data_IF_250669241455
#
_entry.id   IF_250669241455
#
_cell.length_a   1.000
_cell.length_b   1.000
_cell.length_c   1.000
_cell.angle_alpha   90.00
_cell.angle_beta   90.00
_cell.angle_gamma   90.00
#
_symmetry.space_group_name_H-M   'P 1'
#
loop_
_entity.id
_entity.type
_entity.pdbx_description
1 polymer ?
#
# COMPACT_ATOMS: atom_id res chain seq x y z
N UNK A 1 31.48 -6.09 8.05
CA UNK A 1 31.82 -7.32 6.97
C UNK A 1 31.23 -6.50 5.94
N UNK A 2 31.91 -6.55 4.83
CA UNK A 2 32.89 -5.61 3.59
C UNK A 2 31.41 -5.09 2.75
N UNK A 3 31.61 -3.68 2.71
CA UNK A 3 30.32 -2.89 1.45
C UNK A 3 31.02 -3.20 0.35
N UNK A 4 30.56 -3.83 -0.73
CA UNK A 4 30.54 -4.54 -2.11
C UNK A 4 30.48 -2.87 -2.74
N UNK A 5 32.54 -2.30 -3.20
CA UNK A 5 32.26 -1.76 -4.00
C UNK A 5 32.61 -1.86 -4.95
N UNK A 6 32.48 -3.26 -5.72
CA UNK A 6 32.58 -3.90 -6.66
C UNK A 6 31.20 -4.12 -7.46
N UNK A 7 31.17 -4.38 -8.90
CA UNK A 7 30.29 -4.96 -9.56
C UNK A 7 30.09 -6.29 -9.49
N UNK A 8 28.96 -7.49 -9.17
CA UNK A 8 29.34 -8.91 -8.87
C UNK A 8 29.47 -9.14 -10.10
N UNK A 9 29.48 -9.06 -11.33
CA UNK A 9 29.28 -9.77 -13.23
C UNK A 9 30.54 -9.50 -13.41
N UNK A 10 31.00 -8.26 -13.31
CA UNK A 10 32.94 -8.20 -13.94
C UNK A 10 33.64 -8.05 -12.72
N UNK A 11 33.42 -7.84 -11.57
CA UNK A 11 34.21 -7.76 -10.04
C UNK A 11 35.05 -6.99 -10.15
N UNK A 12 34.84 -5.79 -11.31
CA UNK A 12 35.65 -4.19 -11.20
C UNK A 12 34.92 -3.44 -10.49
N UNK A 13 35.01 -2.02 -9.95
CA UNK A 13 34.61 -1.03 -9.95
C UNK A 13 33.53 -0.69 -10.56
N UNK A 14 32.15 -0.19 -10.22
CA UNK A 14 30.66 0.31 -11.04
C UNK A 14 31.50 1.22 -12.08
N UNK A 15 31.24 0.92 -13.55
CA UNK A 15 30.71 1.60 -14.27
C UNK A 15 29.37 1.92 -15.00
N UNK A 16 28.36 3.02 -15.11
CA UNK A 16 27.88 3.74 -14.60
C UNK A 16 26.48 2.39 -14.25
N UNK A 17 26.89 2.36 -13.00
CA UNK A 17 25.68 1.66 -12.09
C UNK A 17 24.52 2.18 -12.23
N UNK A 18 23.57 0.54 -12.17
CA UNK A 18 22.54 0.55 -12.52
C UNK A 18 21.80 -0.39 -10.57
N UNK A 19 21.31 0.29 -10.65
CA UNK A 19 20.49 -0.57 -8.65
C UNK A 19 19.20 -1.25 -9.23
N UNK A 20 19.00 -2.25 -9.24
CA UNK A 20 17.77 -3.23 -9.43
C UNK A 20 16.82 -3.12 -8.63
N UNK A 21 15.44 -3.20 -8.27
CA UNK A 21 14.38 -3.11 -7.40
C UNK A 21 14.50 -4.14 -6.01
N UNK A 22 15.38 -5.30 -6.05
CA UNK A 22 15.98 -5.46 -5.31
C UNK A 22 17.22 -5.16 -4.27
N UNK A 23 17.26 -3.93 -4.79
CA UNK A 23 18.88 -3.32 -3.94
C UNK A 23 20.20 -3.49 -4.50
N UNK A 24 20.51 -4.57 -5.53
CA UNK A 24 21.78 -4.79 -5.59
C UNK A 24 22.11 -4.13 -6.94
N UNK A 25 23.36 -3.58 -6.99
CA UNK A 25 24.04 -2.88 -7.64
C UNK A 25 24.75 -3.72 -8.55
N UNK A 26 24.81 -3.41 -10.49
CA UNK A 26 25.58 -3.56 -10.91
C UNK A 26 26.25 -2.10 -12.30
N UNK A 27 26.95 -2.69 -12.72
CA UNK A 27 27.35 -1.94 -14.40
C UNK A 27 26.16 -2.25 -15.20
N UNK A 28 25.97 -1.10 -15.96
CA UNK A 28 24.81 -1.20 -16.65
C UNK A 28 25.04 -2.23 -18.05
N UNK A 29 26.05 -2.05 -18.38
CA UNK A 29 26.22 -3.23 -19.53
C UNK A 29 25.99 -4.88 -19.27
N UNK A 30 26.69 -4.97 -18.01
CA UNK A 30 26.85 -6.16 -17.06
C UNK A 30 25.36 -6.50 -16.70
N UNK A 31 24.55 -5.69 -15.85
CA UNK A 31 23.45 -6.07 -15.90
C UNK A 31 21.84 -6.37 -17.09
N UNK A 32 22.71 -5.51 -18.62
CA UNK A 32 21.67 -5.87 -19.48
C UNK A 32 21.72 -7.14 -20.09
N UNK A 33 22.96 -7.47 -20.48
CA UNK A 33 23.60 -8.77 -20.70
C UNK A 33 23.04 -9.90 -19.57
N UNK A 34 22.77 -9.76 -18.36
CA UNK A 34 22.40 -10.74 -17.35
C UNK A 34 20.97 -10.74 -17.68
N UNK A 35 20.52 -9.71 -17.63
CA UNK A 35 18.47 -9.99 -18.14
C UNK A 35 18.64 -10.27 -19.51
N UNK A 36 19.20 -10.05 -20.21
CA UNK A 36 18.95 -10.98 -21.90
C UNK A 36 19.02 -12.53 -21.94
N UNK A 37 19.51 -13.02 -20.62
CA UNK A 37 19.69 -14.41 -20.62
C UNK A 37 18.35 -14.99 -19.33
N UNK A 38 17.98 -14.15 -18.65
CA UNK A 38 17.34 -14.32 -17.52
C UNK A 38 17.14 -13.36 -17.05
N UNK A 39 15.58 -13.04 -16.73
CA UNK A 39 15.16 -11.84 -16.38
C UNK A 39 14.80 -12.19 -14.39
N UNK A 40 16.36 -12.23 -14.30
CA UNK A 40 16.32 -11.78 -12.48
C UNK A 40 17.89 -11.72 -12.09
N UNK A 41 17.11 -11.00 -10.90
CA UNK A 41 18.36 -10.65 -10.47
C UNK A 41 19.58 -12.15 -10.27
N UNK A 42 21.13 -11.42 -10.85
CA UNK A 42 21.90 -12.38 -10.70
C UNK A 42 22.38 -12.97 -9.32
N UNK A 43 22.44 -11.91 -8.38
CA UNK A 43 22.72 -11.42 -6.67
C UNK A 43 21.63 -12.51 -5.80
N UNK A 44 20.34 -12.17 -6.10
CA UNK A 44 19.50 -13.16 -5.43
C UNK A 44 17.65 -13.30 -6.48
N UNK A 45 18.45 -13.97 -7.38
CA UNK A 45 17.47 -14.65 -8.18
C UNK A 45 15.75 -14.07 -8.12
N UNK A 46 15.86 -12.85 -7.76
CA UNK A 46 14.41 -12.17 -7.51
C UNK A 46 14.08 -12.04 -9.33
N UNK A 47 12.86 -11.83 -9.85
CA UNK A 47 12.58 -11.28 -11.03
C UNK A 47 12.52 -9.99 -11.43
N UNK A 48 13.12 -9.68 -12.53
CA UNK A 48 13.44 -7.78 -12.81
C UNK A 48 12.42 -8.06 -13.73
N UNK A 49 11.30 -7.61 -13.71
CA UNK A 49 10.01 -7.36 -14.89
C UNK A 49 10.85 -6.41 -16.28
N UNK A 50 11.19 -6.78 -16.75
CA UNK A 50 11.33 -6.21 -18.07
C UNK A 50 12.26 -4.31 -17.71
N UNK A 51 13.18 -4.43 -17.33
CA UNK A 51 14.29 -3.50 -17.23
C UNK A 51 14.95 -2.79 -18.60
N UNK A 52 14.77 -3.83 -19.61
CA UNK A 52 16.01 -3.65 -20.66
C UNK A 52 15.59 -2.61 -21.80
N UNK A 53 14.52 -1.78 -21.99
CA UNK A 53 14.49 -0.63 -22.47
C UNK A 53 14.00 0.37 -22.25
N UNK A 54 14.60 0.69 -20.92
CA UNK A 54 14.38 2.93 -20.59
C UNK A 54 15.69 3.38 -21.04
N UNK A 55 15.29 3.95 -21.84
CA UNK A 55 17.29 4.84 -22.20
C UNK A 55 17.44 5.57 -20.97
N UNK A 56 16.55 5.48 -19.67
CA UNK A 56 17.00 6.81 -18.60
C UNK A 56 17.26 6.29 -17.73
N UNK A 57 18.50 5.34 -17.02
CA UNK A 57 18.85 5.02 -15.81
C UNK A 57 20.12 5.12 -16.02
N UNK A 58 20.88 6.17 -16.18
CA UNK A 58 22.58 6.76 -16.20
C UNK A 58 22.13 7.63 -14.32
N UNK A 59 22.55 6.98 -13.72
CA UNK A 59 23.15 8.12 -12.41
C UNK A 59 23.85 9.07 -13.34
N UNK A 60 22.76 10.04 -14.00
CA UNK A 60 23.95 11.40 -14.55
C UNK A 60 22.25 12.62 -13.63
N UNK A 61 22.25 13.48 -12.77
CA UNK A 61 21.99 14.18 -12.64
C UNK A 61 21.84 14.82 -14.00
N UNK A 62 20.14 15.16 -14.33
CA UNK A 62 19.71 15.83 -14.88
C UNK A 62 19.39 16.88 -14.15
N UNK A 63 20.22 18.35 -14.51
CA UNK A 63 19.24 20.01 -14.77
C UNK A 63 17.99 19.90 -15.21
N UNK A 64 16.85 19.93 -13.84
CA UNK A 64 15.65 19.86 -14.42
C UNK A 64 14.86 21.07 -14.21
N UNK A 65 14.81 22.08 -15.36
CA UNK A 65 14.04 23.12 -15.17
C UNK A 65 12.91 22.71 -14.54
N UNK A 66 12.10 23.58 -13.50
CA UNK A 66 11.54 23.24 -12.91
C UNK A 66 9.88 23.48 -13.32
N UNK A 67 8.87 22.56 -13.21
CA UNK A 67 7.54 23.13 -13.61
C UNK A 67 6.89 22.51 -11.94
N UNK A 68 6.78 23.05 -11.15
CA UNK A 68 6.11 23.06 -9.89
C UNK A 68 4.98 22.85 -9.62
N UNK A 69 4.85 21.54 -9.62
CA UNK A 69 3.30 20.95 -9.20
C UNK A 69 3.20 20.48 -7.96
N UNK A 70 2.89 21.07 -6.88
CA UNK A 70 2.95 20.09 -5.65
C UNK A 70 1.88 19.09 -5.47
N UNK A 71 2.39 18.41 -4.59
CA UNK A 71 1.49 16.93 -4.07
C UNK A 71 2.50 15.63 -5.06
N UNK A 72 1.87 14.49 -4.65
CA UNK A 72 1.95 13.17 -4.98
C UNK A 72 0.47 12.87 -6.37
N UNK A 73 1.47 12.21 -7.60
CA UNK A 73 0.20 12.10 -8.76
C UNK A 73 -1.17 11.35 -7.77
N UNK A 74 -2.15 12.11 -8.28
CA UNK A 74 -3.58 11.66 -7.91
C UNK A 74 -4.13 10.83 -9.01
N UNK A 75 -4.83 9.36 -8.45
CA UNK A 75 -5.48 8.61 -9.53
C UNK A 75 -6.87 8.79 -8.93
N UNK A 76 -8.24 8.90 -9.74
CA UNK A 76 -9.31 8.68 -9.10
C UNK A 76 -10.22 8.00 -9.39
N UNK A 77 -10.02 6.65 -8.96
CA UNK A 77 -10.68 5.60 -9.08
C UNK A 77 -11.53 5.12 -7.80
N UNK A 78 -12.69 4.85 -7.62
CA UNK A 78 -14.08 4.72 -6.65
C UNK A 78 -14.02 3.31 -6.14
N UNK A 79 -12.40 2.54 -6.07
CA UNK A 79 -12.39 1.66 -5.31
C UNK A 79 -11.21 1.70 -3.93
N UNK A 80 -11.21 0.88 -3.28
CA UNK A 80 -10.36 1.25 -2.04
C UNK A 80 -9.54 -0.32 -1.80
N UNK A 81 -8.75 -0.28 -1.59
CA UNK A 81 -7.50 -1.28 -1.68
C UNK A 81 -7.16 -1.21 -0.01
N UNK A 82 -7.15 -2.72 0.76
CA UNK A 82 -6.97 -2.30 2.09
C UNK A 82 -5.51 -2.78 2.71
N UNK A 83 -5.31 -2.08 3.83
CA UNK A 83 -3.93 -1.91 4.26
C UNK A 83 -2.71 -3.64 3.86
N UNK A 84 -1.94 -3.05 2.99
CA UNK A 84 -0.94 -4.22 2.36
C UNK A 84 -1.87 -5.42 1.29
N UNK A 85 -2.72 -5.35 0.78
CA UNK A 85 -3.46 -5.63 -0.19
C UNK A 85 -2.95 -5.13 -1.55
N UNK A 86 -3.24 -6.17 -2.16
CA UNK A 86 -2.29 -6.05 -3.78
C UNK A 86 -3.85 -5.96 -4.90
N UNK A 87 -3.67 -4.82 -5.88
CA UNK A 87 -4.43 -5.21 -6.54
C UNK A 87 -3.79 -4.44 -7.97
N UNK A 88 -4.77 -5.23 -8.93
CA UNK A 88 -4.10 -4.83 -10.44
C UNK A 88 -4.74 -3.23 -10.80
N UNK A 89 -4.38 -2.77 -11.75
CA UNK A 89 -5.13 -1.55 -12.52
C UNK A 89 -4.64 -1.42 -13.95
N UNK A 90 -5.52 -1.33 -14.85
CA UNK A 90 -5.17 -0.93 -16.45
C UNK A 90 -5.67 0.51 -16.78
N UNK A 91 -4.76 1.27 -16.54
CA UNK A 91 -4.14 2.58 -17.35
C UNK A 91 -4.52 2.51 -18.45
N UNK A 92 -5.33 3.28 -19.14
CA UNK A 92 -5.96 2.66 -20.50
C UNK A 92 -5.58 4.77 -21.07
N UNK A 93 -6.36 5.16 -20.30
CA UNK A 93 -6.97 6.58 -20.74
C UNK A 93 -5.51 7.19 -20.77
N UNK A 94 -5.18 8.32 -22.49
CA UNK A 94 -4.25 9.23 -22.27
C UNK A 94 -3.63 9.68 -21.01
N UNK A 95 -4.50 10.86 -20.43
CA UNK A 95 -4.17 11.26 -18.92
C UNK A 95 -3.22 10.23 -18.36
N UNK A 96 -3.73 9.09 -17.60
CA UNK A 96 -3.39 8.14 -16.48
C UNK A 96 -2.04 7.36 -17.32
N UNK A 97 -1.87 6.47 -18.05
CA UNK A 97 -0.51 6.80 -19.27
C UNK A 97 0.14 7.67 -19.47
N UNK A 98 -0.29 9.31 -19.03
CA UNK A 98 0.95 10.12 -19.02
C UNK A 98 1.79 10.02 -17.29
N UNK A 99 0.21 10.04 -16.66
CA UNK A 99 0.63 10.38 -15.40
C UNK A 99 1.65 9.11 -14.60
N UNK A 100 0.96 7.33 -14.96
CA UNK A 100 2.30 6.49 -14.86
C UNK A 100 3.39 6.56 -15.29
N UNK A 101 3.60 7.22 -16.45
CA UNK A 101 5.20 7.64 -16.91
C UNK A 101 5.77 7.91 -16.13
N UNK A 102 4.96 8.98 -15.68
CA UNK A 102 5.41 10.02 -14.42
C UNK A 102 6.71 9.64 -13.30
N UNK A 103 4.98 8.99 -12.51
CA UNK A 103 5.28 7.58 -11.54
C UNK A 103 6.56 6.78 -11.83
N UNK A 104 6.63 5.93 -13.14
CA UNK A 104 8.20 5.54 -13.08
C UNK A 104 9.20 6.16 -13.29
N UNK A 105 8.89 6.84 -13.63
CA UNK A 105 10.04 7.88 -13.64
C UNK A 105 11.05 8.74 -12.58
N UNK A 106 9.50 8.97 -11.21
CA UNK A 106 9.94 10.12 -10.93
C UNK A 106 10.15 9.24 -9.30
N UNK A 107 8.61 8.74 -8.92
CA UNK A 107 8.29 7.95 -8.12
C UNK A 107 7.07 6.69 -8.54
N UNK A 108 7.96 5.83 -7.38
CA UNK A 108 7.37 4.49 -7.79
C UNK A 108 6.09 4.47 -6.43
N UNK A 109 5.42 5.71 -6.21
CA UNK A 109 4.50 5.79 -5.02
C UNK A 109 3.20 6.80 -5.79
N UNK A 110 2.21 7.10 -5.55
CA UNK A 110 0.49 7.99 -6.30
C UNK A 110 -0.01 7.62 -5.29
N UNK A 111 -1.13 8.52 -5.09
CA UNK A 111 -2.48 8.43 -4.11
C UNK A 111 -3.20 7.77 -5.52
N UNK A 112 -4.60 6.73 -4.59
CA UNK A 112 -5.86 6.08 -5.51
C UNK A 112 -6.65 6.99 -4.26
N UNK A 113 -7.42 8.21 -5.26
CA UNK A 113 -8.68 8.78 -4.06
C UNK A 113 -9.71 8.37 -4.75
N UNK A 114 -10.92 7.59 -3.90
CA UNK A 114 -12.05 6.91 -3.89
C UNK A 114 -13.07 8.04 -3.81
N UNK A 115 -13.23 9.37 -3.58
CA UNK A 115 -13.99 10.46 -3.86
C UNK A 115 -15.16 10.06 -2.87
N UNK A 116 -15.55 9.29 -1.71
CA UNK A 116 -16.78 8.83 -1.56
C UNK A 116 -16.31 9.00 0.00
N UNK A 117 -15.18 9.54 0.31
CA UNK A 117 -14.71 9.37 1.92
C UNK A 117 -13.62 10.62 1.99
N UNK A 118 -13.22 11.16 3.56
CA UNK A 118 -12.14 11.90 3.55
C UNK A 118 -10.95 11.46 3.80
N UNK A 119 -10.67 10.40 2.61
CA UNK A 119 -9.07 9.60 2.71
C UNK A 119 -8.95 9.03 1.66
N UNK A 120 -7.76 8.79 1.10
CA UNK A 120 -6.84 8.17 0.04
C UNK A 120 -6.18 7.15 0.20
N UNK A 121 -5.57 6.43 -0.56
CA UNK A 121 -4.78 5.29 -0.38
C UNK A 121 -3.51 5.47 -1.02
N UNK A 122 -1.98 5.90 -0.35
CA UNK A 122 -0.61 5.86 -1.19
C UNK A 122 -0.35 4.64 -1.42
N UNK A 123 -0.27 4.10 -2.55
CA UNK A 123 0.16 3.31 -3.49
C UNK A 123 0.93 2.62 -3.41
N UNK A 124 2.16 1.58 -3.49
CA UNK A 124 3.47 1.53 -4.66
C UNK A 124 3.04 0.92 -5.45
N UNK A 125 3.78 0.79 -6.89
CA UNK A 125 3.97 -0.03 -7.60
C UNK A 125 4.89 -1.03 -7.60
N UNK A 126 4.36 -2.34 -7.77
CA UNK A 126 4.75 -3.26 -7.02
C UNK A 126 5.01 -4.07 -8.99
N UNK A 127 4.39 -3.96 -9.41
CA UNK A 127 4.99 -4.43 -11.03
C UNK A 127 4.00 -3.07 -12.10
N UNK A 128 4.43 -3.21 -13.38
CA UNK A 128 3.74 -2.69 -14.58
C UNK A 128 4.19 -3.29 -15.99
N UNK A 129 3.38 -3.27 -16.16
CA UNK A 129 3.78 -3.70 -17.97
C UNK A 129 2.73 -3.34 -18.77
N UNK A 130 3.64 -2.33 -19.92
CA UNK A 130 3.01 -1.56 -20.89
C UNK A 130 2.51 -2.56 -21.85
N UNK A 131 1.50 -2.63 -22.41
CA UNK A 131 0.73 -3.15 -23.51
C UNK A 131 0.38 -2.64 -24.41
N UNK A 132 0.35 -2.97 -25.96
CA UNK A 132 -0.34 -2.64 -27.31
C UNK A 132 0.46 -0.96 -27.42
N UNK A 133 2.23 -1.34 -27.58
CA UNK A 133 3.09 0.12 -27.87
C UNK A 133 2.57 1.16 -26.85
N UNK A 134 2.44 0.85 -24.99
CA UNK A 134 2.48 1.81 -24.16
C UNK A 134 1.43 2.58 -24.51
N UNK A 135 -0.12 2.33 -25.08
CA UNK A 135 -1.39 2.91 -24.58
C UNK A 135 -1.87 1.85 -23.67
N UNK A 136 -1.36 0.79 -22.62
CA UNK A 136 -2.12 0.47 -22.14
C UNK A 136 -0.94 0.32 -20.30
N UNK A 137 -1.22 0.54 -19.65
CA UNK A 137 -0.19 -0.03 -18.28
C UNK A 137 -1.08 -0.51 -17.62
N UNK A 138 -0.48 -1.81 -17.80
CA UNK A 138 -0.98 -3.37 -16.79
C UNK A 138 -0.23 -2.93 -15.23
N UNK A 139 -1.05 -2.36 -14.20
CA UNK A 139 0.17 -2.03 -13.11
C UNK A 139 -0.25 -2.84 -12.02
N UNK A 140 0.08 -3.62 -11.23
CA UNK A 140 -0.29 -4.21 -9.69
C UNK A 140 0.63 -3.18 -8.41
N UNK A 141 -0.69 -3.08 -7.47
CA UNK A 141 -0.16 -2.24 -6.74
C UNK A 141 -0.46 -2.35 -5.47
N UNK A 142 0.05 -2.13 -4.31
CA UNK A 142 0.25 -2.35 -2.98
C UNK A 142 -0.35 -1.30 -2.17
N UNK A 143 -1.77 -0.93 -1.33
CA UNK A 143 -1.38 -0.31 -0.24
C UNK A 143 -0.92 -0.35 0.48
N UNK A 144 0.04 0.91 1.00
CA UNK A 144 1.10 1.11 1.97
C UNK A 144 0.65 1.99 3.22
N UNK A 145 -0.49 2.84 2.80
CA UNK A 145 -0.40 4.02 4.07
C UNK A 145 -2.43 4.28 3.62
N UNK A 146 -2.99 4.64 4.90
CA UNK A 146 -3.87 5.50 4.84
C UNK A 146 -4.03 7.37 4.98
N UNK A 147 -3.91 8.04 4.06
CA UNK A 147 -4.18 8.90 4.12
C UNK A 147 -5.39 10.17 3.89
N UNK A 148 -5.53 11.59 4.54
CA UNK A 148 -6.33 12.55 4.12
C UNK A 148 -5.26 13.52 3.13
N UNK A 149 -6.18 13.89 2.17
CA UNK A 149 -6.00 14.61 1.30
C UNK A 149 -6.19 16.21 1.86
N UNK A 150 -5.09 17.05 1.77
CA UNK A 150 -5.17 18.64 2.47
C UNK A 150 -5.38 19.76 1.05
N UNK A 151 -4.89 19.05 0.09
CA UNK A 151 -4.63 19.99 -1.04
C UNK A 151 -4.36 19.29 -2.62
N UNK A 152 -5.29 19.72 -3.77
CA UNK A 152 -5.19 19.45 -4.66
C UNK A 152 -4.58 20.24 -5.94
N UNK A 153 -3.78 20.14 -6.35
CA UNK A 153 -3.16 20.86 -7.70
C UNK A 153 -3.29 20.32 -9.04
N UNK A 154 -3.61 20.83 -10.23
CA UNK A 154 -3.94 20.22 -11.68
C UNK A 154 -2.96 20.93 -12.31
N UNK A 155 -2.69 19.47 -13.14
CA UNK A 155 -1.85 20.07 -14.73
C UNK A 155 -2.91 19.81 -16.15
N UNK A 156 -2.74 21.20 -16.81
CA UNK A 156 -3.53 20.89 -17.81
C UNK A 156 -2.49 19.63 -19.03
N UNK A 157 -3.10 18.84 -19.36
CA UNK A 157 -2.40 17.86 -20.75
C UNK A 157 -2.53 19.00 -21.55
N UNK A 158 -1.30 18.80 -22.25
CA UNK A 158 -1.75 19.53 -24.02
C UNK A 158 -2.17 19.10 -25.44
N UNK A 159 -2.83 19.76 -25.87
CA UNK A 159 -4.25 19.61 -26.90
C UNK A 159 -5.00 18.27 -26.26
N UNK A 160 -5.63 18.60 -25.05
CA UNK A 160 -6.62 18.01 -24.32
C UNK A 160 -7.65 18.53 -23.29
N UNK A 161 -8.52 18.16 -22.99
CA UNK A 161 -9.20 18.87 -21.71
C UNK A 161 -8.98 17.99 -20.53
N UNK A 162 -8.35 17.17 -20.84
CA UNK A 162 -7.57 16.28 -19.58
C UNK A 162 -6.76 16.67 -18.57
N UNK A 163 -6.76 16.75 -17.52
CA UNK A 163 -6.33 17.45 -16.08
C UNK A 163 -5.56 16.08 -15.71
N UNK A 164 -4.29 16.12 -15.28
CA UNK A 164 -3.44 15.36 -14.09
C UNK A 164 -3.56 16.02 -12.58
N UNK A 165 -3.81 15.31 -11.92
CA UNK A 165 -4.00 15.94 -10.45
C UNK A 165 -2.95 15.11 -9.45
N UNK A 166 -2.69 16.00 -8.79
CA UNK A 166 -1.46 15.87 -7.75
C UNK A 166 -1.87 16.21 -6.08
N UNK A 167 -1.87 15.36 -5.41
CA UNK A 167 -2.90 15.79 -3.54
C UNK A 167 -1.49 15.76 -3.31
N UNK A 168 -1.67 16.78 -2.35
CA UNK A 168 -0.89 17.02 -1.03
C UNK A 168 -1.62 16.28 -0.15
N UNK A 169 -0.81 15.48 0.94
CA UNK A 169 -1.31 14.51 1.75
C UNK A 169 -1.17 14.40 3.10
N UNK A 170 -1.69 14.38 4.29
CA UNK A 170 -0.89 14.37 5.38
C UNK A 170 -1.43 13.11 6.22
N UNK A 171 -0.50 11.99 6.58
CA UNK A 171 -0.73 10.95 7.05
C UNK A 171 -1.72 10.69 7.95
N UNK A 172 -2.78 9.78 8.14
CA UNK A 172 -3.92 9.56 9.08
C UNK A 172 -3.27 8.72 10.10
N UNK A 173 -2.75 9.29 10.95
CA UNK A 173 -2.14 8.20 12.71
C UNK A 173 -3.55 8.39 13.35
N UNK A 174 -3.36 6.32 13.01
CA UNK A 174 -4.50 6.06 14.19
C UNK A 174 -4.06 5.81 15.44
N UNK A 175 -4.05 7.56 16.28
CA UNK A 175 -3.71 7.23 17.44
C UNK A 175 -4.56 6.32 18.69
N UNK A 176 -4.08 5.02 19.44
CA UNK A 176 -4.06 4.11 20.17
C UNK A 176 -4.04 5.07 21.39
N UNK A 177 -5.61 5.80 21.76
CA UNK A 177 -5.23 6.81 22.97
C UNK A 177 -5.71 5.68 24.07
N UNK A 178 -6.52 6.05 25.41
CA UNK A 178 -6.84 5.79 26.21
C UNK A 178 -8.48 5.16 26.23
N UNK A 179 -9.18 5.95 25.28
CA UNK A 179 -10.41 5.56 25.33
C UNK A 179 -10.48 4.01 23.99
N UNK A 180 -9.67 4.34 23.31
CA UNK A 180 -9.50 3.06 22.15
C UNK A 180 -9.19 1.89 23.19
N UNK A 181 -7.93 2.04 24.14
CA UNK A 181 -8.05 0.85 25.36
C UNK A 181 -9.15 0.51 25.87
N UNK A 182 -9.73 1.29 26.50
CA UNK A 182 -11.25 0.90 27.35
C UNK A 182 -11.63 -0.21 25.95
N UNK A 183 -11.86 0.59 24.41
CA UNK A 183 -12.38 -0.34 23.86
C UNK A 183 -11.95 -1.83 23.48
N UNK A 184 -10.73 -1.53 22.94
CA UNK A 184 -10.26 -2.94 22.84
C UNK A 184 -10.04 -3.71 24.24
N UNK A 185 -10.25 -3.40 25.03
CA UNK A 185 -9.94 -4.85 26.53
C UNK A 185 -11.52 -4.88 26.65
N UNK A 186 -12.56 -4.24 26.42
CA UNK A 186 -14.03 -4.91 26.32
C UNK A 186 -13.84 -5.75 25.39
N UNK A 187 -13.41 -5.19 24.05
CA UNK A 187 -13.17 -6.50 22.76
C UNK A 187 -13.11 -7.62 22.73
N UNK A 188 -11.70 -7.55 23.59
CA UNK A 188 -11.22 -8.75 23.78
C UNK A 188 -12.13 -9.84 25.13
N UNK A 189 -13.05 -9.48 26.03
CA UNK A 189 -13.69 -9.50 27.07
C UNK A 189 -15.19 -10.44 26.18
N UNK A 190 -15.26 -9.63 25.45
CA UNK A 190 -16.36 -9.86 24.47
C UNK A 190 -16.41 -11.32 23.65
N UNK A 191 -15.09 -11.39 23.09
CA UNK A 191 -14.41 -12.56 22.38
C UNK A 191 -14.23 -13.35 23.32
N UNK A 192 -13.92 -13.31 24.54
CA UNK A 192 -13.83 -14.12 25.63
C UNK A 192 -14.75 -15.18 26.04
N UNK A 193 -16.10 -13.95 26.04
CA UNK A 193 -17.69 -14.49 26.20
C UNK A 193 -17.71 -15.64 25.30
N UNK A 194 -17.85 -15.28 24.20
CA UNK A 194 -18.26 -16.24 22.55
C UNK A 194 -17.38 -17.16 22.43
N UNK A 195 -16.22 -17.31 22.79
CA UNK A 195 -16.03 -19.00 22.75
C UNK A 195 -15.65 -19.50 24.24
N UNK A 196 -16.46 -19.02 25.46
CA UNK A 196 -16.70 -19.96 25.89
C UNK A 196 -18.46 -20.02 25.63
N UNK A 197 -19.57 -19.54 24.87
CA UNK A 197 -20.63 -19.91 24.69
C UNK A 197 -20.59 -20.82 23.73
N UNK A 198 -19.86 -20.45 22.79
CA UNK A 198 -19.87 -21.89 21.24
C UNK A 198 -19.07 -23.00 21.69
N UNK A 199 -18.45 -22.89 22.38
CA UNK A 199 -17.64 -24.01 23.07
C UNK A 199 -16.52 -24.93 21.79
N UNK A 200 -15.71 -23.19 21.30
CA UNK A 200 -14.84 -23.54 19.86
C UNK A 200 -13.87 -24.42 20.42
N UNK A 201 -13.61 -25.60 18.81
CA UNK A 201 -12.33 -26.34 19.05
C UNK A 201 -11.11 -24.98 18.74
N UNK A 202 -9.77 -25.32 19.13
CA UNK A 202 -8.74 -25.14 19.29
C UNK A 202 -7.79 -24.06 18.08
N UNK A 203 -8.31 -25.14 16.93
CA UNK A 203 -8.67 -23.84 15.51
C UNK A 203 -9.14 -22.70 15.27
N UNK A 204 -10.37 -22.94 15.55
CA UNK A 204 -11.62 -21.91 15.65
C UNK A 204 -11.38 -20.61 16.31
N UNK A 205 -10.68 -21.53 17.74
CA UNK A 205 -10.54 -20.36 18.67
C UNK A 205 -8.92 -19.08 18.23
N UNK A 206 -8.31 -20.02 18.01
CA UNK A 206 -7.27 -19.47 17.39
C UNK A 206 -6.98 -18.47 16.55
N UNK A 207 -8.01 -18.53 15.21
CA UNK A 207 -8.44 -17.62 14.81
C UNK A 207 -9.11 -16.54 14.57
N UNK A 208 -9.77 -16.77 15.48
CA UNK A 208 -10.54 -15.90 16.52
C UNK A 208 -9.80 -15.03 17.14
N UNK A 209 -8.61 -15.54 18.03
CA UNK A 209 -8.07 -14.40 19.04
C UNK A 209 -7.01 -13.96 18.00
N UNK A 210 -6.25 -14.38 17.00
CA UNK A 210 -5.45 -13.90 16.39
C UNK A 210 -6.02 -13.03 15.01
N UNK A 211 -7.78 -12.88 14.62
CA UNK A 211 -8.20 -11.86 14.79
C UNK A 211 -8.41 -10.13 15.55
N UNK A 212 -8.62 -10.72 16.96
CA UNK A 212 -8.47 -9.88 17.61
C UNK A 212 -7.61 -9.51 17.83
N UNK A 213 -6.26 -9.37 17.38
CA UNK A 213 -5.00 -8.57 18.12
C UNK A 213 -4.50 -9.30 19.42
N UNK A 214 -3.43 -8.69 20.11
CA UNK A 214 -2.67 -9.37 21.21
C UNK A 214 -3.63 -8.94 22.69
N UNK A 215 -4.20 -9.54 23.37
CA UNK A 215 -4.69 -9.12 24.50
C UNK A 215 -4.18 -8.74 25.80
N UNK A 216 -2.56 -8.97 26.10
CA UNK A 216 -2.02 -8.50 27.06
C UNK A 216 -1.36 -6.91 26.79
N UNK A 217 -1.55 -6.40 25.53
CA UNK A 217 -1.84 -5.06 25.91
C UNK A 217 -2.71 -4.20 26.32
N UNK A 218 -1.87 -3.38 27.11
CA UNK A 218 -2.61 -2.60 28.28
C UNK A 218 -2.38 -1.29 28.58
N UNK A 219 -1.67 -1.01 27.68
CA UNK A 219 -1.02 0.68 27.69
C UNK A 219 -0.94 0.80 26.40
N UNK A 220 -1.35 2.10 25.93
CA UNK A 220 -1.72 2.75 24.19
C UNK A 220 -0.60 2.34 23.68
N UNK A 221 0.79 3.35 24.40
CA UNK A 221 2.33 3.65 24.11
C UNK A 221 3.30 1.81 23.69
N UNK A 222 2.14 0.91 24.42
CA UNK A 222 2.69 -0.64 24.35
C UNK A 222 2.18 -1.48 22.75
N UNK A 223 1.08 -0.62 22.39
CA UNK A 223 -0.05 -1.82 21.18
C UNK A 223 1.29 -1.80 19.57
N UNK A 224 1.51 -2.74 19.57
CA UNK A 224 2.33 -3.93 18.61
C UNK A 224 1.67 -3.36 17.00
N UNK A 225 2.02 -2.56 16.32
CA UNK A 225 1.92 -2.37 14.88
C UNK A 225 1.14 -3.03 14.24
N UNK A 226 1.21 -4.60 14.84
CA UNK A 226 0.19 -5.80 14.31
C UNK A 226 -1.49 -5.92 14.63
N UNK A 227 -1.63 -5.64 16.23
CA UNK A 227 -2.72 -5.10 16.53
C UNK A 227 -3.16 -4.32 15.91
N UNK A 228 -2.90 -3.01 15.28
CA UNK A 228 -3.60 -1.94 14.83
C UNK A 228 -3.75 -2.54 13.24
N UNK A 229 -2.91 -3.05 12.60
CA UNK A 229 -2.98 -3.41 11.71
C UNK A 229 -4.37 -4.02 11.24
N UNK A 230 -4.15 -5.09 12.26
CA UNK A 230 -5.42 -6.25 12.21
C UNK A 230 -6.74 -5.24 12.82
N UNK A 231 -6.89 -4.71 13.64
CA UNK A 231 -8.09 -3.48 13.57
C UNK A 231 -8.60 -2.78 12.05
N UNK A 232 -7.24 -2.41 12.03
CA UNK A 232 -7.27 -2.06 10.75
C UNK A 232 -8.09 -2.74 9.27
N UNK A 233 -7.98 -4.44 9.64
CA UNK A 233 -8.64 -5.10 8.66
C UNK A 233 -9.73 -6.09 8.85
N UNK A 234 -10.20 -5.84 10.44
CA UNK A 234 -11.43 -7.04 10.80
C UNK A 234 -12.68 -6.18 10.32
N UNK A 235 -12.91 -5.51 9.09
CA UNK A 235 -14.54 -5.08 8.77
C UNK A 235 -14.93 -5.99 7.53
N UNK A 236 -15.08 -7.24 7.33
CA UNK A 236 -15.36 -8.34 6.21
C UNK A 236 -16.58 -8.84 6.58
N UNK A 237 -17.27 -8.03 5.92
CA UNK A 237 -18.61 -9.35 5.40
C UNK A 237 -19.98 -7.89 5.13
N UNK A 238 -19.80 -8.20 3.52
CA UNK A 238 -21.09 -7.57 2.64
C UNK A 238 -22.28 -6.67 2.49
N UNK A 239 -22.10 -5.45 3.39
CA UNK A 239 -23.34 -4.59 3.55
C UNK A 239 -23.06 -3.37 4.09
N UNK A 240 -21.50 -3.11 3.03
CA UNK A 240 -21.57 -1.46 3.02
C UNK A 240 -20.56 -0.70 4.29
N UNK A 241 -19.56 -1.99 4.89
CA UNK A 241 -18.76 -1.06 6.02
C UNK A 241 -17.25 -0.98 5.55
N UNK A 242 -16.86 -1.01 4.24
CA UNK A 242 -15.83 -0.86 3.14
C UNK A 242 -15.80 1.24 3.40
N UNK A 243 -17.45 1.14 3.67
CA UNK A 243 -17.00 3.04 3.84
C UNK A 243 -17.10 3.74 4.92
N UNK A 244 -17.49 3.25 6.34
CA UNK A 244 -17.05 2.73 7.63
C UNK A 244 -15.31 3.01 7.54
N UNK A 245 -14.60 2.16 7.71
CA UNK A 245 -13.18 1.82 7.22
C UNK A 245 -12.54 2.88 7.13
N UNK A 246 -12.66 3.58 6.07
CA UNK A 246 -12.38 5.00 5.88
C UNK A 246 -13.02 6.28 6.34
N UNK A 247 -14.26 5.92 6.87
CA UNK A 247 -14.85 7.24 7.29
C UNK A 247 -14.41 7.40 9.48
N UNK A 248 -14.37 6.86 9.40
CA UNK A 248 -14.06 6.51 11.04
C UNK A 248 -12.74 6.60 11.47
N UNK A 249 -11.99 6.99 12.50
CA UNK A 249 -10.58 6.76 13.20
C UNK A 249 -10.91 5.50 14.19
N UNK A 250 -9.59 4.65 14.63
CA UNK A 250 -9.64 3.90 15.69
C UNK A 250 -10.96 3.33 16.71
N UNK A 251 -11.03 4.39 17.52
CA UNK A 251 -11.98 4.04 18.34
C UNK A 251 -13.17 4.12 17.50
N UNK A 252 -13.84 4.98 16.56
CA UNK A 252 -15.13 4.24 15.80
C UNK A 252 -14.96 2.65 15.12
N UNK A 253 -14.27 2.59 15.03
CA UNK A 253 -13.85 0.95 14.17
C UNK A 253 -14.05 0.11 15.37
N UNK A 254 -13.12 0.17 16.78
CA UNK A 254 -13.24 -0.91 17.79
C UNK A 254 -14.79 -0.84 18.26
N UNK A 255 -15.48 0.44 18.43
CA UNK A 255 -17.04 0.51 18.50
C UNK A 255 -17.71 -0.36 17.93
N UNK A 256 -17.68 -0.13 16.18
CA UNK A 256 -18.00 -1.10 15.73
C UNK A 256 -18.40 -2.77 15.74
N UNK A 257 -16.75 -3.02 15.75
CA UNK A 257 -16.83 -4.44 16.03
C UNK A 257 -17.43 -5.21 17.56
N UNK A 258 -17.22 -4.57 18.49
CA UNK A 258 -18.17 -4.44 19.98
C UNK A 258 -19.64 -4.60 19.81
N UNK A 259 -20.04 -3.45 18.87
CA UNK A 259 -21.94 -3.47 18.61
C UNK A 259 -22.26 -4.92 18.02
N UNK A 260 -21.23 -5.36 16.85
CA UNK A 260 -21.57 -6.68 16.37
C UNK A 260 -21.48 -7.82 17.11
N UNK A 261 -20.38 -7.83 18.12
CA UNK A 261 -20.23 -9.02 18.89
C UNK A 261 -20.66 -9.47 20.28
N UNK A 262 -21.78 -8.15 20.74
CA UNK A 262 -22.65 -7.42 21.50
C UNK A 262 -24.08 -8.49 21.42
N UNK A 263 -24.25 -7.73 19.80
CA UNK A 263 -25.18 -8.26 19.38
C UNK A 263 -25.78 -9.48 19.18
N UNK A 264 -24.44 -9.95 19.28
CA UNK A 264 -24.51 -11.62 18.51
C UNK A 264 -24.50 -12.04 20.23
N UNK A 265 -24.19 -11.39 21.02
CA UNK A 265 -23.68 -12.24 22.75
C UNK A 265 -25.70 -12.20 23.00
N UNK A 266 -26.49 -11.25 22.76
CA UNK A 266 -27.34 -10.53 23.06
C UNK A 266 -28.49 -11.96 22.24
N UNK A 267 -28.63 -11.86 21.06
CA UNK A 267 -28.79 -13.28 20.51
C UNK A 267 -29.01 -14.70 20.75
N UNK A 268 -27.75 -15.09 21.47
CA UNK A 268 -27.22 -16.40 22.10
C UNK A 268 -27.72 -16.46 23.31
N UNK A 269 -27.88 -15.29 24.37
CA UNK A 269 -28.24 -15.15 25.62
C UNK A 269 -30.28 -15.58 25.29
N UNK A 270 -30.81 -15.05 24.39
CA UNK A 270 -32.00 -15.27 24.40
C UNK A 270 -32.94 -16.41 23.74
N UNK A 271 -31.84 -17.45 23.33
CA UNK A 271 -31.95 -18.75 22.65
C UNK A 271 -32.32 -19.76 23.93
#
# INVERSE_FOLDING_TARGET
MSQQENCSICFEGYEDPVKLPCNHVFCRECIEVALEQRQSCPMCRRLCCNYINSRFLSIAEPEEIMHEHQGEPCFIYRITIHQNAQTQFNFFEKRYVEMITEVLKKNLTFIIDPQYNDCCMRVKLIECIPVHQHQIYVCTVQNIERLRIIGISERQIKDTDSKLKYATTQSIIDNFDQESLVLYQKLHTCIDKMIQILTLNDNAKNQLLTMAGKKDEIQPDKISKHSLELLQTIQMCENGLLKWYYSTDLNGRLGVILKHYESYLNYCQNQ
#
